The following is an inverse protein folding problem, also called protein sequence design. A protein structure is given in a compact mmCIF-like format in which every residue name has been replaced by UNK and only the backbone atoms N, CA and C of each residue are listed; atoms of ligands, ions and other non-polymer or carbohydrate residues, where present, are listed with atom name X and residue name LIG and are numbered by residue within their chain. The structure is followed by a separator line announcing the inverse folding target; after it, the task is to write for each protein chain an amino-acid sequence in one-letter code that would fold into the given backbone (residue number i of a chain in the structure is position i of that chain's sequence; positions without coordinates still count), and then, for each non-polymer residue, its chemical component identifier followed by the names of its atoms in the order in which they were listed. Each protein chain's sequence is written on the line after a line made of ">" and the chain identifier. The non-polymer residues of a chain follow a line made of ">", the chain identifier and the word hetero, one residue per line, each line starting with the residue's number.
data_IF_809103826802
#
_entry.id   IF_809103826802
#
_cell.length_a   1.000
_cell.length_b   1.000
_cell.length_c   1.000
_cell.angle_alpha   90.00
_cell.angle_beta   90.00
_cell.angle_gamma   90.00
#
_symmetry.space_group_name_H-M   'P 1'
#
loop_
_entity.id
_entity.type
_entity.pdbx_description
1 polymer ?
#
# COMPACT_ATOMS: atom_id res chain seq x y z
N UNK A 1 19.78 0.59 3.91
CA UNK A 1 18.60 0.84 4.31
C UNK A 1 17.96 -0.40 4.55
N UNK A 2 17.99 -1.61 4.23
CA UNK A 2 17.92 -2.92 4.08
C UNK A 2 18.25 -3.73 6.06
N UNK A 3 19.46 -3.11 5.70
CA UNK A 3 20.29 -3.70 7.49
C UNK A 3 19.26 -2.89 8.76
N UNK A 4 18.65 -1.68 8.07
CA UNK A 4 17.99 -0.93 9.32
C UNK A 4 16.46 -1.73 10.10
N UNK A 5 15.51 -2.24 8.74
CA UNK A 5 14.27 -3.13 9.28
C UNK A 5 14.85 -4.31 9.08
N UNK A 6 16.07 -4.94 9.95
CA UNK A 6 16.19 -6.24 10.07
C UNK A 6 16.52 -7.03 9.14
N UNK A 7 16.71 -6.78 7.94
CA UNK A 7 17.57 -7.97 6.82
C UNK A 7 19.00 -8.35 7.01
N UNK A 8 19.32 -9.07 6.96
CA UNK A 8 20.95 -9.64 7.42
C UNK A 8 21.12 -9.48 6.35
N UNK A 9 20.51 -10.18 4.80
CA UNK A 9 21.36 -10.00 4.03
C UNK A 9 21.17 -8.49 2.70
N UNK A 10 21.98 -7.53 2.89
CA UNK A 10 21.72 -6.80 2.38
C UNK A 10 22.39 -6.68 1.31
N UNK A 11 23.33 -7.59 0.45
CA UNK A 11 23.58 -7.42 -0.71
C UNK A 11 22.52 -8.02 -1.75
N UNK A 12 21.80 -9.08 -1.58
CA UNK A 12 21.09 -9.92 -2.45
C UNK A 12 19.89 -8.99 -2.19
N UNK A 13 19.55 -7.97 -1.11
CA UNK A 13 18.32 -6.96 -1.06
C UNK A 13 18.61 -6.28 -2.57
N UNK A 14 19.69 -5.50 -2.47
CA UNK A 14 20.34 -4.41 -3.40
C UNK A 14 20.04 -5.20 -4.48
N UNK A 15 20.55 -6.30 -5.10
CA UNK A 15 20.47 -6.93 -6.13
C UNK A 15 18.95 -7.17 -6.36
N UNK A 16 18.43 -7.38 -5.63
CA UNK A 16 17.10 -8.18 -6.17
C UNK A 16 15.69 -6.93 -6.47
N UNK A 17 16.44 -5.08 -5.74
CA UNK A 17 15.65 -4.08 -5.90
C UNK A 17 16.01 -4.01 -7.14
N UNK A 18 17.60 -3.90 -7.40
CA UNK A 18 18.39 -3.81 -8.80
C UNK A 18 17.32 -4.05 -9.67
N UNK A 19 17.24 -5.74 -9.93
CA UNK A 19 16.69 -6.18 -10.91
C UNK A 19 14.93 -6.28 -11.23
N UNK A 20 14.37 -6.39 -10.28
CA UNK A 20 12.74 -6.18 -9.80
C UNK A 20 11.97 -5.12 -10.07
N UNK A 21 12.59 -4.15 -9.29
CA UNK A 21 12.34 -2.72 -9.14
C UNK A 21 11.07 -1.98 -10.11
N UNK A 22 11.73 -1.84 -11.65
CA UNK A 22 11.05 -1.47 -12.62
C UNK A 22 9.80 -2.26 -12.63
N UNK A 23 9.73 -3.49 -12.99
CA UNK A 23 8.38 -4.17 -13.20
C UNK A 23 7.16 -4.49 -12.17
N UNK A 24 8.16 -4.26 -10.79
CA UNK A 24 7.04 -4.33 -9.44
C UNK A 24 6.32 -3.14 -9.76
N UNK A 25 7.10 -1.68 -9.85
CA UNK A 25 6.91 -0.58 -10.07
C UNK A 25 5.68 -0.48 -11.21
N UNK A 26 5.61 -0.58 -11.88
CA UNK A 26 5.02 -0.84 -13.24
C UNK A 26 3.64 -1.60 -13.12
N UNK A 27 3.34 -2.54 -12.79
CA UNK A 27 2.89 -3.60 -12.07
C UNK A 27 1.79 -2.66 -11.34
N UNK A 28 2.78 -2.62 -10.12
CA UNK A 28 1.63 -1.86 -9.15
C UNK A 28 1.30 -0.24 -9.21
N UNK A 29 1.78 0.55 -10.58
CA UNK A 29 1.03 1.94 -11.03
C UNK A 29 0.22 2.07 -11.91
N UNK A 30 0.50 0.63 -12.61
CA UNK A 30 -1.17 0.37 -13.26
C UNK A 30 -2.45 -0.34 -12.80
N UNK A 31 -2.08 -0.83 -11.11
CA UNK A 31 -2.95 -1.35 -10.72
C UNK A 31 -4.00 0.25 -10.09
N UNK A 32 -3.21 1.29 -9.70
CA UNK A 32 -3.59 2.23 -9.25
C UNK A 32 -4.27 3.52 -10.45
N UNK A 33 -3.80 3.02 -11.68
CA UNK A 33 -4.15 4.21 -12.60
C UNK A 33 -5.72 3.46 -12.78
N UNK A 34 -5.63 1.94 -12.69
CA UNK A 34 -7.18 1.22 -13.17
C UNK A 34 -8.33 1.62 -11.98
N UNK A 35 -7.68 1.85 -10.65
CA UNK A 35 -8.24 1.89 -9.19
C UNK A 35 -8.65 3.36 -9.65
N UNK A 36 -8.52 4.14 -10.31
CA UNK A 36 -8.45 5.50 -10.11
C UNK A 36 -7.70 6.40 -9.26
N UNK A 37 -6.82 5.68 -8.60
CA UNK A 37 -6.10 6.50 -7.38
C UNK A 37 -5.17 7.35 -7.98
N UNK A 38 -5.51 8.39 -7.72
CA UNK A 38 -4.53 10.07 -8.12
C UNK A 38 -3.36 10.27 -7.10
N UNK A 39 -3.54 10.07 -6.21
CA UNK A 39 -2.92 10.40 -4.97
C UNK A 39 -2.52 9.53 -3.85
N UNK A 40 -1.43 9.61 -2.60
CA UNK A 40 -0.96 8.83 -1.79
C UNK A 40 -1.11 9.48 -0.87
N UNK A 41 -1.70 9.24 0.81
CA UNK A 41 -2.26 7.81 0.66
C UNK A 41 -3.15 7.37 0.03
N UNK A 42 -3.93 6.24 -0.38
CA UNK A 42 -5.06 6.51 -1.18
C UNK A 42 -5.38 4.79 -0.19
N UNK A 43 -6.29 4.49 0.93
CA UNK A 43 -6.74 3.06 1.36
C UNK A 43 -8.44 2.24 0.28
N UNK A 44 -7.74 1.23 0.26
CA UNK A 44 -8.84 0.34 -0.28
C UNK A 44 -9.13 -0.64 0.25
N UNK A 45 -10.75 -0.85 0.67
CA UNK A 45 -10.96 -1.43 1.69
C UNK A 45 -12.89 -2.29 1.13
N UNK A 46 -12.72 -3.44 0.78
CA UNK A 46 -13.66 -4.26 0.15
C UNK A 46 -14.63 -3.41 -1.04
N UNK A 47 -13.65 -2.95 -1.77
CA UNK A 47 -13.91 -2.10 -3.05
C UNK A 47 -14.47 -0.75 -2.61
N UNK A 48 -14.23 -0.11 -1.45
CA UNK A 48 -14.30 1.25 -1.02
C UNK A 48 -13.24 2.21 -1.34
N UNK A 49 -13.02 3.36 -1.65
CA UNK A 49 -11.63 4.01 -1.80
C UNK A 49 -11.59 5.30 0.07
N UNK A 50 -10.81 5.39 0.51
CA UNK A 50 -10.53 6.15 1.21
C UNK A 50 -9.12 6.95 0.20
N UNK A 51 -8.89 8.37 0.51
CA UNK A 51 -7.95 8.97 -0.29
C UNK A 51 -7.61 9.89 1.48
N UNK A 52 -6.04 10.09 1.35
CA UNK A 52 -5.45 10.68 2.40
C UNK A 52 -5.34 9.85 3.27
N UNK A 53 -4.89 10.60 4.41
CA UNK A 53 -5.06 10.12 6.15
C UNK A 53 -5.74 10.30 6.57
N UNK A 54 -7.01 9.45 6.44
CA UNK A 54 -8.27 9.42 7.94
C UNK A 54 -7.63 9.30 9.23
N UNK A 55 -8.30 9.95 10.04
CA UNK A 55 -8.59 10.08 11.57
C UNK A 55 -8.42 8.39 11.70
N UNK A 56 -8.12 8.18 12.93
CA UNK A 56 -8.62 6.70 13.51
C UNK A 56 -9.87 6.63 13.73
N UNK A 57 -11.12 7.16 13.93
CA UNK A 57 -12.48 7.38 14.12
C UNK A 57 -13.16 7.00 12.77
N UNK A 58 -12.99 7.62 11.59
CA UNK A 58 -13.19 7.80 10.36
C UNK A 58 -13.05 6.08 10.02
N UNK A 59 -11.38 5.90 9.78
CA UNK A 59 -10.86 4.43 9.37
C UNK A 59 -11.83 3.13 10.07
N UNK A 60 -11.61 3.95 11.94
CA UNK A 60 -12.30 2.43 12.37
C UNK A 60 -13.75 2.35 12.06
N UNK A 61 -14.74 3.13 12.12
CA UNK A 61 -15.91 3.19 11.57
C UNK A 61 -16.69 3.05 10.12
N UNK A 62 -15.38 3.45 9.16
CA UNK A 62 -15.95 2.19 7.99
C UNK A 62 -15.69 0.97 8.27
N UNK A 63 -14.59 0.63 9.09
CA UNK A 63 -14.13 -1.18 9.04
C UNK A 63 -15.25 -1.62 10.00
N UNK A 64 -15.81 -1.13 11.23
CA UNK A 64 -17.11 -1.82 11.68
C UNK A 64 -18.19 -1.51 11.21
N UNK A 65 -18.49 -0.77 9.94
CA UNK A 65 -19.47 -0.43 8.98
C UNK A 65 -19.56 -1.72 7.95
N UNK A 66 -18.35 -2.03 7.42
CA UNK A 66 -18.14 -2.88 6.66
C UNK A 66 -17.94 -4.62 7.10
N UNK A 67 -17.61 -4.49 8.35
CA UNK A 67 -18.27 -6.06 9.40
C UNK A 67 -19.34 -6.40 10.13
N UNK A 68 -20.01 -5.10 9.67
CA UNK A 68 -21.97 -4.95 10.01
C UNK A 68 -21.64 -4.99 11.75
N UNK A 69 -21.04 -4.36 12.38
CA UNK A 69 -20.65 -3.74 13.81
C UNK A 69 -21.27 -2.73 13.84
N UNK A 70 -22.64 -2.76 14.62
CA UNK A 70 -22.72 -0.93 14.48
C UNK A 70 -22.80 -0.86 16.14
#
# INVERSE_FOLDING_TARGET
>A
MAIAVGMADSAGFEACVHEARQQILAVDSALADRLGVAAVPTIAINGLRLGGVPDFKRLSGLVDSILGRR
#
